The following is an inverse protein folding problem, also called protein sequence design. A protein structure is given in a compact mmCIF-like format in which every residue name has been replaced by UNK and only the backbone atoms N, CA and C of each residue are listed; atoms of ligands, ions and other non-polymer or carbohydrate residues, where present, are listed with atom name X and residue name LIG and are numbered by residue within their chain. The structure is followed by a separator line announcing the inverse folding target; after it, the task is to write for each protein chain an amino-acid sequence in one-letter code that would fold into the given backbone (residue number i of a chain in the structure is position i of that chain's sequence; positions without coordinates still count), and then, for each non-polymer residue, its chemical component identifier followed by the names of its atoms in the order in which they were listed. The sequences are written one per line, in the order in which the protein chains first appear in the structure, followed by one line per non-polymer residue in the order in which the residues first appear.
data_IF_497402799784
#
_entry.id   IF_497402799784
#
_cell.length_a   1.000
_cell.length_b   1.000
_cell.length_c   1.000
_cell.angle_alpha   90.00
_cell.angle_beta   90.00
_cell.angle_gamma   90.00
#
_symmetry.space_group_name_H-M   'P 1'
#
loop_
_entity.id
_entity.type
_entity.pdbx_description
1 polymer ?
#
# COMPACT_ATOMS: atom_id res chain seq x y z
N UNK A 1 10.45 1.45 -12.36
CA UNK A 1 10.54 0.48 -12.25
C UNK A 1 11.14 -0.21 -13.48
N UNK A 2 10.45 -0.55 -14.83
CA UNK A 2 11.02 -1.12 -16.36
C UNK A 2 12.38 -0.60 -16.66
N UNK A 3 12.15 0.69 -16.59
CA UNK A 3 13.64 1.58 -17.14
C UNK A 3 14.78 0.61 -16.12
N UNK A 4 14.19 1.27 -14.95
CA UNK A 4 15.37 0.63 -13.92
C UNK A 4 16.08 -1.05 -13.93
N UNK A 5 15.23 -1.92 -14.26
CA UNK A 5 14.97 -3.21 -14.23
C UNK A 5 16.08 -3.24 -15.90
N UNK A 6 15.51 -2.74 -17.14
CA UNK A 6 16.06 -2.78 -18.02
C UNK A 6 17.77 -2.11 -17.80
N UNK A 7 17.90 -1.28 -17.17
CA UNK A 7 19.15 -0.51 -16.77
C UNK A 7 20.11 -1.73 -15.99
N UNK A 8 19.70 -2.32 -14.93
CA UNK A 8 20.14 -2.99 -14.05
C UNK A 8 20.58 -4.76 -14.93
N UNK A 9 20.12 -5.06 -15.95
CA UNK A 9 20.72 -5.79 -17.18
C UNK A 9 21.87 -5.60 -18.30
N UNK A 10 21.96 -4.04 -18.49
CA UNK A 10 22.91 -3.58 -19.31
C UNK A 10 23.66 -2.41 -18.76
N UNK A 11 23.75 -2.12 -17.43
CA UNK A 11 24.65 -0.53 -17.29
C UNK A 11 24.60 -0.72 -15.56
N UNK A 12 25.76 0.03 -14.84
CA UNK A 12 26.15 -0.74 -13.64
C UNK A 12 24.88 0.50 -12.57
N UNK A 13 24.80 -0.11 -11.48
CA UNK A 13 24.13 0.44 -10.28
C UNK A 13 24.11 1.79 -10.37
N UNK A 14 25.24 2.17 -10.50
CA UNK A 14 25.65 3.90 -10.30
C UNK A 14 24.39 4.74 -11.48
N UNK A 15 24.18 4.14 -12.49
CA UNK A 15 23.14 5.12 -13.53
C UNK A 15 21.51 5.28 -12.68
N UNK A 16 21.29 4.12 -11.96
CA UNK A 16 19.85 3.71 -11.07
C UNK A 16 20.22 5.37 -10.28
N UNK A 17 21.07 5.01 -9.60
CA UNK A 17 21.08 6.35 -8.13
C UNK A 17 21.07 7.87 -9.09
N UNK A 18 21.78 7.92 -10.05
CA UNK A 18 21.86 9.41 -10.79
C UNK A 18 19.92 9.33 -11.37
N UNK A 19 19.49 8.52 -12.22
CA UNK A 19 18.44 8.45 -12.28
C UNK A 19 17.17 9.09 -11.39
N UNK A 20 17.29 8.66 -10.06
CA UNK A 20 16.45 9.03 -8.78
C UNK A 20 16.72 10.53 -8.73
N UNK A 21 18.49 10.89 -8.41
CA UNK A 21 18.47 11.83 -8.23
C UNK A 21 17.96 12.57 -9.11
N UNK A 22 17.89 12.57 -10.24
CA UNK A 22 17.78 13.68 -11.13
C UNK A 22 16.36 13.83 -11.04
N UNK A 23 15.27 12.60 -10.65
CA UNK A 23 14.30 12.32 -10.56
C UNK A 23 13.74 13.46 -9.25
N UNK A 24 14.46 13.24 -8.08
CA UNK A 24 14.46 14.14 -6.99
C UNK A 24 14.45 15.68 -7.09
N UNK A 25 15.43 16.11 -8.07
CA UNK A 25 15.98 17.34 -8.29
C UNK A 25 14.82 17.68 -9.00
N UNK A 26 14.18 17.10 -10.01
CA UNK A 26 13.20 17.74 -10.85
C UNK A 26 11.54 17.78 -10.19
N UNK A 27 11.59 16.63 -8.89
CA UNK A 27 10.36 17.51 -8.62
C UNK A 27 10.88 18.54 -7.23
N UNK A 28 11.97 18.70 -6.72
CA UNK A 28 12.19 19.88 -5.89
C UNK A 28 11.95 21.07 -6.99
N UNK A 29 12.87 21.20 -7.94
CA UNK A 29 12.01 22.51 -9.25
C UNK A 29 10.77 22.90 -9.22
N UNK A 30 10.35 22.23 -9.52
CA UNK A 30 9.14 21.64 -10.02
C UNK A 30 7.92 22.48 -8.76
N UNK A 31 8.15 21.71 -7.19
CA UNK A 31 8.00 22.37 -5.99
C UNK A 31 8.04 23.91 -5.79
N UNK A 32 9.25 24.55 -6.14
CA UNK A 32 9.81 25.80 -5.68
C UNK A 32 9.13 26.64 -7.02
N UNK A 33 8.79 26.04 -7.97
CA UNK A 33 7.72 27.11 -8.86
C UNK A 33 6.15 26.86 -9.00
N UNK A 34 6.08 26.03 -7.37
CA UNK A 34 4.06 26.64 -6.53
C UNK A 34 4.22 27.54 -5.88
N UNK A 35 3.35 28.60 -6.38
CA UNK A 35 2.94 29.84 -5.46
C UNK A 35 2.25 29.04 -4.20
N UNK A 36 2.99 29.61 -2.99
CA UNK A 36 2.78 29.53 -1.60
C UNK A 36 1.29 29.49 -1.40
N UNK A 37 0.44 28.63 -0.73
CA UNK A 37 -0.53 28.58 -0.44
C UNK A 37 -0.57 28.74 0.80
N UNK A 38 -0.38 30.63 1.10
CA UNK A 38 -0.69 30.66 2.02
C UNK A 38 -1.94 30.70 2.91
N UNK A 39 -1.64 29.97 4.20
CA UNK A 39 -2.70 29.78 5.23
C UNK A 39 -2.97 30.71 6.65
N UNK A 40 -3.35 31.69 5.82
CA UNK A 40 -3.69 32.77 6.88
C UNK A 40 -4.51 32.51 8.02
N UNK A 41 -4.81 31.51 8.41
CA UNK A 41 -5.49 31.43 10.18
C UNK A 41 -4.43 30.41 11.27
N UNK A 42 -3.43 31.28 11.22
CA UNK A 42 -2.48 31.21 12.33
C UNK A 42 -3.12 31.23 13.99
N UNK A 43 -3.90 32.21 14.19
CA UNK A 43 -4.30 32.42 15.86
C UNK A 43 -5.71 31.21 15.68
N UNK A 44 -6.28 31.04 14.89
CA UNK A 44 -7.64 29.92 14.93
C UNK A 44 -7.13 28.59 15.02
N UNK A 45 -5.75 28.17 14.53
CA UNK A 45 -5.63 26.77 14.33
C UNK A 45 -4.90 26.51 16.02
N UNK A 46 -4.21 27.24 16.95
CA UNK A 46 -4.08 27.49 18.27
C UNK A 46 -4.92 27.27 18.95
N UNK A 47 -6.26 28.02 18.97
CA UNK A 47 -7.37 27.97 20.24
C UNK A 47 -7.65 26.25 19.97
N UNK A 48 -7.66 26.14 18.49
CA UNK A 48 -8.65 24.26 17.83
C UNK A 48 -7.47 23.54 18.30
N UNK A 49 -6.18 23.48 18.94
CA UNK A 49 -5.52 22.28 19.23
C UNK A 49 -6.10 21.17 20.35
N UNK A 50 -6.41 21.77 20.96
CA UNK A 50 -6.87 20.72 22.09
C UNK A 50 -7.96 20.05 22.19
N UNK A 51 -8.47 20.32 20.83
CA UNK A 51 -9.97 19.62 20.35
C UNK A 51 -9.35 18.77 19.42
N UNK A 52 -8.14 19.19 18.28
CA UNK A 52 -7.90 18.54 17.49
C UNK A 52 -7.39 17.19 17.48
N UNK A 53 -7.03 16.57 18.90
CA UNK A 53 -6.57 15.42 19.14
C UNK A 53 -7.73 14.52 19.64
N UNK A 54 -8.77 15.14 19.95
CA UNK A 54 -9.78 13.56 20.73
C UNK A 54 -10.15 12.56 19.61
N UNK A 55 -10.21 12.93 18.49
CA UNK A 55 -10.59 11.71 17.36
C UNK A 55 -9.58 10.92 17.44
N UNK A 56 -8.23 10.91 17.88
CA UNK A 56 -7.44 9.93 18.43
C UNK A 56 -7.93 8.54 19.59
N UNK A 57 -8.44 9.14 20.35
CA UNK A 57 -8.68 8.12 21.46
C UNK A 57 -10.66 7.69 20.95
N UNK A 58 -11.14 8.02 20.05
CA UNK A 58 -12.36 7.29 19.06
C UNK A 58 -11.99 5.59 18.81
N UNK A 59 -12.99 4.73 20.12
CA UNK A 59 -12.65 3.71 19.74
C UNK A 59 -12.25 3.26 18.30
N UNK A 60 -13.50 3.46 17.46
CA UNK A 60 -13.50 3.74 16.13
C UNK A 60 -12.74 3.91 15.39
N UNK A 61 -11.79 5.25 15.38
CA UNK A 61 -10.27 5.34 14.97
C UNK A 61 -9.16 4.35 15.05
N UNK A 62 -9.11 4.13 16.83
CA UNK A 62 -8.30 3.39 17.14
C UNK A 62 -8.52 1.44 16.35
N UNK A 63 -9.77 1.21 16.31
CA UNK A 63 -9.52 -0.12 15.56
C UNK A 63 -9.55 0.29 14.08
N UNK A 64 -10.07 1.24 13.54
CA UNK A 64 -9.39 1.31 12.12
C UNK A 64 -7.93 1.77 11.75
N UNK A 65 -7.11 2.11 13.23
CA UNK A 65 -5.66 2.35 13.14
C UNK A 65 -5.23 0.95 12.96
N UNK A 66 -5.72 -0.16 13.77
CA UNK A 66 -4.87 -1.17 13.70
C UNK A 66 -5.11 -2.19 12.42
N UNK A 67 -6.47 -2.35 11.80
CA UNK A 67 -7.10 -2.86 10.82
C UNK A 67 -5.84 -2.06 9.55
N UNK A 68 -5.81 -0.49 9.59
CA UNK A 68 -4.82 -0.19 8.48
C UNK A 68 -3.39 -1.21 8.62
N UNK A 69 -2.93 -0.62 10.19
CA UNK A 69 -1.58 -1.58 10.52
C UNK A 69 -1.25 -2.60 9.77
N UNK A 70 -2.47 -3.68 9.83
CA UNK A 70 -2.47 -5.17 9.25
C UNK A 70 -2.11 -5.27 7.98
N UNK A 71 -3.10 -4.15 7.48
CA UNK A 71 -3.52 -4.55 6.10
C UNK A 71 -2.10 -3.72 5.43
N UNK A 72 -1.53 -2.47 5.49
CA UNK A 72 -0.28 -1.71 5.43
C UNK A 72 0.50 -2.47 5.35
N UNK A 73 1.10 -3.74 6.26
CA UNK A 73 2.20 -4.79 6.92
C UNK A 73 2.28 -5.53 5.79
N UNK A 74 0.96 -6.37 5.77
CA UNK A 74 0.73 -7.45 4.63
C UNK A 74 1.19 -6.84 3.57
N UNK A 75 0.86 -5.44 2.65
CA UNK A 75 0.77 -4.90 1.46
C UNK A 75 2.31 -4.26 1.19
N UNK A 76 2.77 -3.97 1.92
CA UNK A 76 4.24 -3.63 2.30
C UNK A 76 5.36 -5.13 1.85
N UNK A 77 5.39 -6.31 2.84
CA UNK A 77 5.40 -7.07 2.84
C UNK A 77 5.33 -7.25 1.33
N UNK A 78 4.31 -7.67 0.56
CA UNK A 78 3.55 -8.17 -0.49
C UNK A 78 4.58 -7.51 -1.70
N UNK A 79 4.62 -5.74 -1.83
CA UNK A 79 5.62 -5.49 -2.86
C UNK A 79 6.85 -6.07 -2.80
N UNK A 80 7.51 -6.27 -1.35
CA UNK A 80 9.26 -6.89 -1.40
C UNK A 80 9.11 -8.14 -2.09
N UNK A 81 8.14 -9.14 -1.33
CA UNK A 81 8.54 -10.45 -1.67
C UNK A 81 7.71 -11.22 -3.16
N UNK A 82 6.85 -10.59 -3.15
CA UNK A 82 6.03 -10.55 -5.05
C UNK A 82 7.18 -10.69 -6.17
N UNK A 83 8.18 -9.84 -6.24
CA UNK A 83 9.21 -10.22 -7.19
C UNK A 83 9.78 -11.13 -7.05
N UNK A 84 10.52 -11.30 -6.19
CA UNK A 84 11.49 -12.64 -5.29
C UNK A 84 10.46 -13.96 -5.59
N UNK A 85 9.05 -14.32 -4.99
CA UNK A 85 8.39 -14.94 -5.72
C UNK A 85 8.69 -15.35 -7.35
N UNK A 86 7.97 -14.67 -7.78
CA UNK A 86 8.57 -14.57 -9.59
C UNK A 86 9.54 -15.22 -10.21
N UNK A 87 10.51 -14.65 -9.10
CA UNK A 87 12.22 -14.92 -10.01
C UNK A 87 12.31 -16.69 -8.84
N UNK A 88 11.85 -17.25 -7.84
CA UNK A 88 11.90 -18.46 -7.49
C UNK A 88 11.23 -19.26 -8.43
N UNK A 89 9.93 -18.73 -9.02
CA UNK A 89 9.02 -19.43 -9.74
C UNK A 89 9.59 -19.72 -11.09
N UNK A 90 11.02 -19.37 -11.67
CA UNK A 90 11.98 -18.95 -12.86
C UNK A 90 11.92 -17.85 -13.59
N UNK A 91 11.33 -16.73 -13.33
CA UNK A 91 11.05 -15.36 -14.25
C UNK A 91 12.41 -14.97 -14.17
N UNK A 92 12.50 -14.40 -15.47
CA UNK A 92 14.17 -13.33 -15.28
C UNK A 92 13.90 -12.34 -14.98
N UNK A 93 14.61 -11.53 -13.91
CA UNK A 93 14.39 -9.99 -13.47
C UNK A 93 13.92 -9.18 -14.61
N UNK A 94 14.36 -9.08 -16.00
CA UNK A 94 13.37 -8.12 -17.01
C UNK A 94 12.55 -8.33 -16.93
N UNK A 95 11.70 -9.46 -17.01
CA UNK A 95 10.54 -9.74 -17.32
C UNK A 95 9.59 -9.51 -15.93
N UNK A 96 9.98 -9.60 -15.00
CA UNK A 96 9.13 -9.19 -13.08
C UNK A 96 9.09 -7.80 -13.53
N UNK A 97 10.15 -6.77 -13.87
CA UNK A 97 9.72 -5.69 -13.75
C UNK A 97 8.60 -5.14 -14.72
N UNK A 98 8.84 -6.00 -15.99
CA UNK A 98 7.92 -5.74 -16.97
C UNK A 98 6.35 -5.96 -16.14
N UNK A 99 6.12 -7.20 -15.32
CA UNK A 99 4.89 -7.29 -14.45
C UNK A 99 4.57 -6.61 -13.94
N UNK A 100 5.70 -6.04 -13.04
CA UNK A 100 5.45 -4.52 -11.95
C UNK A 100 4.87 -3.61 -12.88
N UNK A 101 5.18 -3.31 -13.62
CA UNK A 101 5.09 -2.16 -14.93
C UNK A 101 3.42 -1.97 -15.23
N UNK A 102 3.12 -3.60 -15.88
CA UNK A 102 1.47 -3.63 -16.15
C UNK A 102 0.90 -3.50 -15.07
N UNK A 103 1.27 -3.96 -13.59
CA UNK A 103 0.47 -4.20 -12.25
C UNK A 103 0.07 -2.40 -12.05
N UNK A 104 0.87 -1.92 -12.23
CA UNK A 104 0.78 0.29 -11.96
C UNK A 104 0.02 0.29 -13.58
N UNK A 105 0.11 0.08 -14.17
CA UNK A 105 -1.33 0.32 -15.52
C UNK A 105 -2.18 -0.38 -14.77
N UNK A 106 -2.84 -1.43 -14.24
CA UNK A 106 -3.94 -2.17 -14.20
C UNK A 106 -4.36 -0.76 -12.87
N UNK A 107 -3.54 -1.06 -11.58
CA UNK A 107 -3.44 -0.31 -10.17
C UNK A 107 -4.62 1.29 -10.57
N UNK A 108 -4.03 1.65 -12.06
CA UNK A 108 -4.36 3.55 -12.38
C UNK A 108 -5.74 2.92 -12.76
N UNK A 109 -5.84 2.07 -13.34
CA UNK A 109 -7.16 2.37 -14.32
C UNK A 109 -8.32 2.05 -13.50
N UNK A 110 -8.00 1.33 -12.27
CA UNK A 110 -9.06 1.07 -11.19
C UNK A 110 -9.27 1.98 -10.75
N UNK A 111 -8.39 2.89 -10.22
CA UNK A 111 -8.22 4.26 -9.53
C UNK A 111 -9.45 5.33 -10.62
N UNK A 112 -9.33 4.99 -11.55
CA UNK A 112 -9.91 6.01 -12.51
C UNK A 112 -11.46 5.35 -12.99
N UNK A 113 -11.40 4.08 -12.95
CA UNK A 113 -12.89 3.49 -12.73
C UNK A 113 -13.45 3.67 -11.08
N UNK A 114 -12.89 4.17 -10.07
CA UNK A 114 -13.17 3.91 -9.02
C UNK A 114 -14.51 4.58 -8.10
N UNK A 115 -14.50 5.50 -8.77
CA UNK A 115 -15.54 6.52 -8.72
C UNK A 115 -16.99 5.91 -8.68
N UNK A 116 -16.82 4.96 -9.47
CA UNK A 116 -19.00 3.95 -9.56
C UNK A 116 -18.46 3.04 -8.73
N UNK A 117 -17.61 2.43 -8.30
CA UNK A 117 -18.14 1.87 -7.00
C UNK A 117 -17.84 2.37 -5.67
N UNK A 118 -17.42 3.69 -5.27
CA UNK A 118 -17.02 3.85 -4.12
C UNK A 118 -18.63 4.63 -3.69
N UNK A 119 -19.01 5.24 -4.56
CA UNK A 119 -20.02 5.78 -4.17
C UNK A 119 -21.69 4.84 -3.99
N UNK A 120 -21.35 3.74 -4.62
CA UNK A 120 -22.66 2.43 -4.63
C UNK A 120 -22.59 1.65 -3.38
N UNK A 121 -21.38 1.67 -2.37
CA UNK A 121 -21.10 0.56 -1.87
C UNK A 121 -20.72 1.24 -0.04
N UNK A 122 -21.26 1.03 0.98
CA UNK A 122 -20.83 1.20 1.88
C UNK A 122 -18.94 1.17 2.40
N UNK A 123 -18.28 1.81 3.21
CA UNK A 123 -17.37 1.75 2.92
C UNK A 123 -16.87 0.80 3.79
N UNK A 124 -17.70 -0.08 4.96
CA UNK A 124 -17.72 -1.47 5.71
C UNK A 124 -17.21 -2.33 4.95
N UNK A 125 -18.54 -2.71 3.24
CA UNK A 125 -18.71 -3.40 2.37
C UNK A 125 -17.57 -3.54 1.40
N UNK A 126 -16.97 -2.27 1.27
CA UNK A 126 -15.81 -2.27 0.73
C UNK A 126 -14.55 -2.68 1.46
N UNK A 127 -14.45 -2.40 2.41
CA UNK A 127 -13.24 -2.79 3.29
C UNK A 127 -13.27 -4.69 3.18
N UNK A 128 -14.35 -5.33 4.01
CA UNK A 128 -14.28 -6.64 4.14
C UNK A 128 -13.92 -7.18 2.38
N UNK A 129 -14.47 -6.30 1.38
CA UNK A 129 -14.07 -6.91 -0.24
C UNK A 129 -12.56 -6.55 0.07
N UNK A 130 -11.67 -6.00 0.02
CA UNK A 130 -10.22 -5.53 -0.04
C UNK A 130 -10.22 -6.28 0.54
N UNK A 131 -10.19 -6.75 1.75
CA UNK A 131 -9.70 -7.97 2.68
C UNK A 131 -9.45 -9.13 2.18
N UNK A 132 -11.39 -10.00 1.66
CA UNK A 132 -11.25 -11.12 1.04
C UNK A 132 -10.25 -11.00 -0.64
N UNK A 133 -10.38 -9.86 -1.20
CA UNK A 133 -9.62 -9.96 -2.40
C UNK A 133 -8.15 -10.13 -1.98
N UNK A 134 -7.74 -9.49 -0.85
CA UNK A 134 -6.33 -9.56 -0.37
C UNK A 134 -5.93 -10.80 -0.02
N UNK A 135 -6.70 -11.77 0.81
CA UNK A 135 -6.62 -12.90 0.99
C UNK A 135 -6.25 -14.10 0.42
N UNK A 136 -7.47 -13.72 -1.05
CA UNK A 136 -7.28 -14.63 -2.22
C UNK A 136 -6.32 -14.70 -2.47
N UNK A 137 -5.67 -13.39 -3.02
CA UNK A 137 -4.36 -13.15 -3.52
C UNK A 137 -3.12 -14.16 -2.83
N UNK A 138 -3.40 -14.03 -1.41
CA UNK A 138 -2.21 -14.30 -0.63
C UNK A 138 -1.90 -16.31 -0.89
N UNK A 139 -3.05 -16.47 -0.57
CA UNK A 139 -2.87 -17.86 -0.61
C UNK A 139 -2.92 -18.44 -2.19
N UNK A 140 -3.54 -17.76 -3.33
CA UNK A 140 -3.10 -18.01 -4.68
C UNK A 140 -1.29 -17.93 -4.67
N UNK A 141 -0.42 -16.91 -3.94
CA UNK A 141 0.65 -16.74 -3.72
C UNK A 141 1.27 -18.26 -3.29
N UNK A 142 0.61 -18.54 -2.23
CA UNK A 142 1.37 -19.24 -1.28
C UNK A 142 1.20 -20.91 -2.00
N UNK A 143 0.29 -21.01 -2.70
CA UNK A 143 0.11 -21.97 -3.72
C UNK A 143 0.07 -22.44 -4.93
N UNK A 144 0.75 -21.14 -5.65
CA UNK A 144 0.98 -21.09 -7.15
C UNK A 144 2.07 -22.44 -7.49
N UNK A 145 1.35 -22.98 -8.71
CA UNK A 145 2.01 -24.20 -9.12
C UNK A 145 3.54 -23.33 -10.22
N UNK A 146 2.66 -22.44 -10.51
CA UNK A 146 4.14 -21.67 -11.72
C UNK A 146 3.70 -20.65 -11.94
N UNK A 147 4.79 -19.55 -12.14
CA UNK A 147 4.81 -18.49 -12.82
C UNK A 147 3.66 -17.23 -13.43
N UNK A 148 2.93 -18.29 -14.44
CA UNK A 148 1.62 -17.75 -15.09
C UNK A 148 0.52 -17.27 -13.95
N UNK A 149 0.45 -18.16 -13.09
CA UNK A 149 -0.78 -18.03 -11.82
C UNK A 149 0.00 -17.05 -11.06
N UNK A 150 1.07 -16.91 -10.80
CA UNK A 150 1.77 -15.88 -9.96
C UNK A 150 1.35 -14.17 -10.69
N UNK A 151 1.76 -14.49 -11.83
CA UNK A 151 1.40 -13.38 -12.67
C UNK A 151 0.48 -12.77 -12.73
N UNK A 152 -0.68 -13.80 -13.13
CA UNK A 152 -1.99 -13.13 -13.44
C UNK A 152 -2.56 -13.13 -11.75
N UNK A 153 -2.10 -13.08 -10.95
CA UNK A 153 -2.78 -13.19 -9.54
C UNK A 153 -2.26 -11.36 -9.10
N UNK A 154 -0.92 -11.32 -9.44
CA UNK A 154 -0.31 -9.84 -9.65
C UNK A 154 -0.78 -8.82 -9.70
N UNK A 155 -1.26 -8.88 -11.48
CA UNK A 155 -2.27 -8.35 -12.12
C UNK A 155 -3.06 -7.58 -12.11
N UNK A 156 -4.27 -8.99 -11.34
CA UNK A 156 -5.61 -8.42 -11.21
C UNK A 156 -5.93 -8.36 -9.67
N UNK A 157 -5.23 -9.38 -8.64
CA UNK A 157 -6.24 -9.00 -7.25
C UNK A 157 -4.99 -8.21 -6.95
N UNK A 158 -3.85 -8.28 -6.89
CA UNK A 158 -2.92 -7.05 -5.99
C UNK A 158 -3.48 -5.69 -6.75
N UNK A 159 -3.79 -5.29 -7.86
CA UNK A 159 -3.99 -4.11 -8.52
C UNK A 159 -5.23 -3.41 -7.60
N UNK A 160 -6.40 -4.53 -7.19
CA UNK A 160 -7.58 -4.19 -6.94
C UNK A 160 -7.65 -3.92 -5.64
N UNK A 161 -6.76 -4.97 -4.89
CA UNK A 161 -7.41 -5.18 -3.25
C UNK A 161 -6.26 -3.65 -2.84
N UNK A 162 -5.28 -3.69 -3.24
CA UNK A 162 -4.28 -2.34 -2.74
C UNK A 162 -4.94 -0.92 -2.98
N UNK A 163 -5.65 -0.68 -3.94
CA UNK A 163 -6.04 0.30 -4.82
C UNK A 163 -7.32 0.50 -3.75
N UNK A 164 -8.21 -0.36 -3.72
CA UNK A 164 -9.74 -0.25 -2.80
C UNK A 164 -9.58 0.35 -1.54
N UNK A 165 -8.32 -0.47 -1.32
CA UNK A 165 -7.57 -0.23 0.23
C UNK A 165 -7.35 1.26 0.61
N UNK A 166 -6.69 1.69 -0.11
CA UNK A 166 -6.12 2.89 -0.32
C UNK A 166 -7.41 4.17 -0.45
N UNK A 167 -8.41 3.84 -1.11
CA UNK A 167 -9.54 4.70 -1.10
C UNK A 167 -10.35 4.30 -0.24
N UNK A 168 -10.89 3.70 -0.04
CA UNK A 168 -11.79 3.42 1.44
C UNK A 168 -11.08 4.42 2.56
N UNK A 169 -9.82 4.27 2.93
CA UNK A 169 -9.03 4.69 4.14
C UNK A 169 -9.47 6.49 3.43
N UNK A 170 -9.11 6.70 3.06
CA UNK A 170 -9.47 8.36 2.07
C UNK A 170 -11.24 8.65 2.49
N UNK A 171 -12.18 7.46 2.50
CA UNK A 171 -13.67 7.45 2.41
C UNK A 171 -14.00 7.46 4.06
N UNK A 172 -13.12 6.88 4.63
CA UNK A 172 -13.27 6.69 6.00
C UNK A 172 -12.72 7.72 6.94
N UNK A 173 -11.47 8.35 6.82
CA UNK A 173 -10.95 9.60 7.06
C UNK A 173 -11.80 10.36 6.77
N UNK A 174 -12.32 11.10 6.02
CA UNK A 174 -13.34 11.60 5.80
C UNK A 174 -14.58 11.95 6.02
N UNK A 175 -14.91 10.64 6.22
CA UNK A 175 -16.72 10.10 7.06
C UNK A 175 -16.43 10.74 8.65
N UNK A 176 -15.22 10.16 9.20
CA UNK A 176 -14.78 9.62 10.67
C UNK A 176 -14.34 11.16 11.71
N UNK A 177 -13.51 12.10 10.59
CA UNK A 177 -12.75 12.84 11.38
C UNK A 177 -13.20 14.19 10.69
N UNK A 178 -13.66 15.49 11.56
CA UNK A 178 -13.45 16.77 10.89
C UNK A 178 -12.68 16.97 9.94
N UNK A 179 -13.20 17.99 8.89
CA UNK A 179 -12.26 18.35 7.76
C UNK A 179 -10.95 19.39 8.35
N UNK A 180 -11.08 19.79 8.92
CA UNK A 180 -9.58 20.46 9.66
C UNK A 180 -8.91 19.67 10.42
N UNK A 181 -9.32 18.17 10.94
CA UNK A 181 -8.64 17.13 11.47
C UNK A 181 -7.75 16.29 10.73
N UNK A 182 -8.17 16.30 9.06
CA UNK A 182 -8.11 15.33 8.36
C UNK A 182 -6.31 15.05 7.61
N UNK A 183 -5.81 16.39 8.05
CA UNK A 183 -4.23 16.10 7.61
C UNK A 183 -3.66 15.62 8.88
N UNK A 184 -4.29 15.66 9.97
CA UNK A 184 -3.43 15.38 11.00
C UNK A 184 -3.76 13.53 11.12
N UNK A 185 -5.35 12.84 10.78
CA UNK A 185 -5.22 12.04 10.89
C UNK A 185 -5.10 11.21 9.92
N UNK A 186 -4.27 11.52 8.91
CA UNK A 186 -3.45 10.91 7.43
C UNK A 186 -1.81 10.96 7.98
N UNK A 187 -1.96 12.21 9.01
CA UNK A 187 -0.13 11.48 9.23
C UNK A 187 -0.11 10.63 9.80
N UNK A 188 -0.69 10.34 10.94
CA UNK A 188 -0.82 9.15 12.13
C UNK A 188 -1.00 8.17 11.18
N UNK A 189 -1.90 8.12 10.14
CA UNK A 189 -1.72 6.86 9.36
C UNK A 189 -0.57 6.44 8.54
N UNK A 190 -0.07 7.51 8.07
CA UNK A 190 0.96 7.04 7.38
C UNK A 190 2.21 7.21 8.07
N UNK A 191 2.34 7.32 9.27
CA UNK A 191 3.29 6.89 10.43
C UNK A 191 3.17 5.35 11.01
N UNK A 192 1.90 5.48 11.26
CA UNK A 192 1.70 3.95 11.23
C UNK A 192 1.81 2.59 10.14
N UNK A 193 1.85 3.43 8.94
CA UNK A 193 1.93 2.35 7.76
C UNK A 193 3.59 2.34 7.62
N UNK A 194 4.23 3.47 7.83
CA UNK A 194 5.76 3.09 8.19
C UNK A 194 5.93 2.21 8.85
N UNK A 195 5.83 2.56 10.05
CA UNK A 195 6.39 1.21 11.59
C UNK A 195 5.78 0.06 10.97
N UNK A 196 4.40 0.16 10.68
CA UNK A 196 3.47 -1.38 10.09
C UNK A 196 5.02 -1.96 8.85
N UNK A 197 5.39 -1.29 8.13
CA UNK A 197 6.26 -1.69 7.02
C UNK A 197 7.40 -2.19 7.52
N UNK A 198 7.66 -0.93 8.58
CA UNK A 198 9.22 -1.63 9.28
C UNK A 198 9.54 -3.13 10.29
N UNK A 199 8.05 -3.35 10.96
CA UNK A 199 8.04 -4.12 11.81
C UNK A 199 7.41 -5.48 11.03
N UNK A 200 6.63 -5.60 10.27
CA UNK A 200 6.37 -6.67 9.49
C UNK A 200 7.25 -7.25 8.26
N UNK A 201 8.75 -6.36 7.84
CA UNK A 201 9.56 -6.70 6.84
C UNK A 201 10.78 -7.41 7.59
N UNK A 202 10.85 -7.08 9.14
CA UNK A 202 11.83 -7.62 9.48
C UNK A 202 11.33 -9.00 10.05
N UNK A 203 10.10 -8.98 10.57
CA UNK A 203 9.44 -10.45 10.87
C UNK A 203 8.86 -11.44 9.46
N UNK A 204 9.00 -10.63 8.40
CA UNK A 204 8.63 -10.98 7.67
C UNK A 204 9.99 -11.73 7.00
N UNK A 205 11.06 -11.22 6.82
CA UNK A 205 12.65 -11.40 6.73
C UNK A 205 12.95 -13.14 7.71
N UNK A 206 12.59 -13.15 9.22
CA UNK A 206 13.22 -13.81 9.56
C UNK A 206 12.41 -15.00 9.35
N UNK A 207 10.76 -14.66 8.91
CA UNK A 207 10.39 -16.06 8.61
C UNK A 207 10.57 -17.01 7.34
N UNK A 208 11.08 -16.18 6.29
CA UNK A 208 11.47 -16.19 5.07
C UNK A 208 13.14 -17.54 5.26
N UNK A 209 13.57 -16.36 5.94
CA UNK A 209 15.53 -17.35 6.24
C UNK A 209 14.99 -18.56 7.01
N UNK A 210 13.98 -18.98 8.03
CA UNK A 210 13.59 -19.83 8.64
C UNK A 210 13.25 -20.79 8.10
N UNK A 211 12.21 -20.36 6.70
CA UNK A 211 11.34 -21.49 6.58
C UNK A 211 10.88 -21.39 4.88
N UNK A 212 9.90 -20.76 4.39
CA UNK A 212 10.13 -20.38 2.34
C UNK A 212 8.96 -19.40 2.57
N UNK A 213 9.15 -18.65 1.34
CA UNK A 213 8.27 -17.70 0.82
C UNK A 213 7.09 -17.65 0.64
N UNK A 214 6.36 -19.38 0.88
CA UNK A 214 5.30 -19.83 0.78
C UNK A 214 4.49 -19.85 1.96
N UNK A 215 5.64 -19.96 3.46
CA UNK A 215 4.60 -20.22 4.01
C UNK A 215 4.72 -18.63 4.49
N UNK A 216 5.36 -17.48 4.27
CA UNK A 216 5.37 -16.19 4.57
C UNK A 216 3.53 -15.63 3.85
N UNK A 217 3.52 -16.23 3.05
CA UNK A 217 2.36 -15.71 2.23
C UNK A 217 0.89 -16.81 2.61
N UNK A 218 1.03 -17.90 3.38
CA UNK A 218 0.11 -18.58 4.31
C UNK A 218 -0.26 -17.72 5.59
N UNK A 219 1.18 -17.11 6.17
CA UNK A 219 0.78 -16.15 7.13
C UNK A 219 0.41 -15.04 7.03
N UNK A 220 0.54 -14.38 5.99
CA UNK A 220 -0.40 -12.95 5.37
C UNK A 220 -1.64 -13.05 5.37
N UNK A 221 -2.08 -14.35 4.83
CA UNK A 221 -3.42 -14.75 4.37
C UNK A 221 -3.89 -14.67 5.88
N UNK A 222 -3.65 -15.61 7.22
CA UNK A 222 -4.10 -15.54 7.47
C UNK A 222 -4.23 -14.60 8.92
N UNK A 223 -3.40 -13.71 8.37
CA UNK A 223 -3.24 -12.23 9.37
C UNK A 223 -4.16 -11.11 8.75
N UNK A 224 -4.58 -11.30 7.24
CA UNK A 224 -5.80 -10.35 6.88
C UNK A 224 -7.28 -11.09 6.74
N UNK A 225 -7.18 -12.35 7.40
CA UNK A 225 -8.49 -12.67 8.06
C UNK A 225 -8.64 -12.46 9.19
N UNK A 226 -8.02 -12.40 10.13
CA UNK A 226 -7.99 -11.77 10.94
C UNK A 226 -8.54 -9.88 10.92
N UNK A 227 -7.73 -9.78 9.99
CA UNK A 227 -8.21 -8.03 9.88
C UNK A 227 -9.53 -8.07 9.10
N UNK A 228 -9.79 -8.79 8.77
CA UNK A 228 -11.26 -8.85 7.86
C UNK A 228 -12.55 -9.73 8.85
N UNK A 229 -11.97 -10.28 10.01
CA UNK A 229 -13.29 -10.54 11.21
C UNK A 229 -13.00 -9.42 12.37
N UNK A 230 -11.81 -8.68 12.00
CA UNK A 230 -12.00 -7.31 12.78
C UNK A 230 -12.87 -6.19 12.33
N UNK A 231 -13.14 -6.86 11.03
CA UNK A 231 -13.83 -5.53 10.42
C UNK A 231 -15.79 -5.89 10.41
N UNK A 232 -15.81 -6.84 10.42
CA UNK A 232 -17.14 -7.19 11.06
C UNK A 232 -17.61 -6.66 11.89
#
# INVERSE_FOLDING_TARGET
VQVACAMMEFTSPQLIFVSVSVSAVLAIVGFLGTDDISFTDTEAAKAAAGKQFSFLCAPMYILFVIIGFVFSGCSNLNMTYSPILLQELGMPTGAVGTVLFFSTIVELSVILFSYKFMDRFSGRTLMLLAFAIMVAQFLLYATAPNAFVAVVTMLVLRAIGSTLFGMILLKIVRGVVQVRSVSTALGVISATDAMSAILMQNLGGILVENTSIRILYFAMAGLMMLGMILTL
#
